data_IF_671803992460
#
_entry.id   IF_671803992460
#
_cell.length_a   1.000
_cell.length_b   1.000
_cell.length_c   1.000
_cell.angle_alpha   90.00
_cell.angle_beta   90.00
_cell.angle_gamma   90.00
#
_symmetry.space_group_name_H-M   'P 1'
#
loop_
_entity.id
_entity.type
_entity.pdbx_description
1 polymer ?
#
# COMPACT_ATOMS: atom_id res chain seq x y z
N UNK A 1 -30.66 -11.34 3.04
CA UNK A 1 -30.02 -9.91 4.03
C UNK A 1 -29.40 -9.87 5.04
N UNK A 2 -28.49 -9.35 5.40
CA UNK A 2 -27.49 -9.44 6.86
C UNK A 2 -28.81 -8.12 7.33
N UNK A 3 -29.31 -8.48 8.80
CA UNK A 3 -29.68 -7.51 9.88
C UNK A 3 -28.60 -6.29 9.32
N UNK A 4 -28.98 -4.68 9.51
CA UNK A 4 -27.95 -4.45 9.61
C UNK A 4 -27.37 -4.58 11.32
N UNK A 5 -25.98 -4.23 11.83
CA UNK A 5 -25.40 -3.84 12.77
C UNK A 5 -25.99 -3.00 13.69
N UNK A 6 -26.74 -2.62 14.82
CA UNK A 6 -27.05 -1.61 15.57
C UNK A 6 -28.82 -1.16 14.94
N UNK A 7 -29.73 -1.91 15.16
CA UNK A 7 -30.61 -1.76 14.50
C UNK A 7 -31.99 -0.41 15.16
N UNK A 8 -31.09 -0.38 15.81
CA UNK A 8 -32.24 0.54 17.11
C UNK A 8 -31.46 1.57 18.05
N UNK A 9 -32.17 2.70 17.86
CA UNK A 9 -31.34 4.01 18.62
C UNK A 9 -30.66 3.42 20.28
N UNK A 10 -31.56 3.01 20.69
CA UNK A 10 -30.63 1.93 22.11
C UNK A 10 -29.64 1.82 21.30
N UNK A 11 -29.83 0.64 20.95
CA UNK A 11 -28.01 -0.24 20.79
C UNK A 11 -27.03 0.56 20.40
N UNK A 12 -27.14 1.60 19.45
CA UNK A 12 -26.51 2.45 18.90
C UNK A 12 -26.16 3.53 20.00
N UNK A 13 -26.82 3.94 20.74
CA UNK A 13 -26.50 4.62 22.13
C UNK A 13 -25.47 3.84 22.95
N UNK A 14 -25.83 2.70 22.99
CA UNK A 14 -25.06 1.78 24.45
C UNK A 14 -24.10 2.09 23.38
N UNK A 15 -23.65 1.63 22.12
CA UNK A 15 -22.48 1.40 21.57
C UNK A 15 -21.63 3.11 21.39
N UNK A 16 -22.16 3.95 21.16
CA UNK A 16 -21.68 5.42 21.76
C UNK A 16 -21.24 5.72 23.23
N UNK A 17 -21.85 5.20 24.36
CA UNK A 17 -21.70 5.29 25.52
C UNK A 17 -19.65 4.45 25.46
N UNK A 18 -20.41 2.97 24.77
CA UNK A 18 -19.01 2.03 25.26
C UNK A 18 -17.85 2.86 24.13
N UNK A 19 -18.18 3.51 23.45
CA UNK A 19 -17.01 4.09 22.58
C UNK A 19 -16.54 2.93 21.43
N UNK A 20 -17.42 2.32 21.47
CA UNK A 20 -17.03 0.55 19.74
C UNK A 20 -16.52 1.23 18.67
N UNK A 21 -15.64 0.51 18.88
CA UNK A 21 -14.55 0.95 17.37
C UNK A 21 -15.26 0.09 16.71
N UNK A 22 -15.97 -1.24 16.41
CA UNK A 22 -16.67 -1.67 15.60
C UNK A 22 -17.89 -0.91 15.35
N UNK A 23 -18.71 -0.42 15.63
CA UNK A 23 -19.47 0.85 15.03
C UNK A 23 -19.11 1.74 14.17
N UNK A 24 -18.06 1.88 14.51
CA UNK A 24 -18.00 2.83 13.39
C UNK A 24 -17.76 1.98 12.06
N UNK A 25 -18.70 2.83 11.13
CA UNK A 25 -18.87 2.95 9.64
C UNK A 25 -20.18 2.09 9.37
N UNK A 26 -21.13 1.81 10.72
CA UNK A 26 -22.51 1.23 10.75
C UNK A 26 -22.98 2.27 10.80
N UNK A 27 -22.94 3.28 11.53
CA UNK A 27 -23.60 4.63 11.61
C UNK A 27 -23.10 5.74 12.31
N UNK A 28 -23.23 7.07 12.20
CA UNK A 28 -22.71 8.08 12.74
C UNK A 28 -23.68 8.55 13.70
N UNK A 29 -23.28 9.66 14.69
CA UNK A 29 -24.39 10.50 15.28
C UNK A 29 -23.79 11.90 15.13
N UNK A 30 -25.03 12.60 15.07
CA UNK A 30 -24.70 14.31 15.55
C UNK A 30 -25.33 14.96 16.65
N UNK A 31 -24.87 16.00 17.08
CA UNK A 31 -25.33 16.89 18.54
C UNK A 31 -26.03 17.46 17.66
N UNK A 32 -27.11 18.36 18.02
CA UNK A 32 -28.21 19.45 17.42
C UNK A 32 -27.70 20.67 18.06
N UNK A 33 -27.06 20.54 19.15
CA UNK A 33 -26.59 22.00 19.82
C UNK A 33 -25.18 22.46 19.18
N UNK A 34 -24.14 21.66 18.85
CA UNK A 34 -23.14 21.88 18.17
C UNK A 34 -23.24 21.82 16.67
N UNK A 35 -24.09 20.96 16.13
CA UNK A 35 -24.28 21.18 14.29
C UNK A 35 -23.18 20.05 13.68
N UNK A 36 -22.87 19.66 14.90
CA UNK A 36 -21.75 18.51 14.49
C UNK A 36 -21.70 17.25 14.18
N UNK A 37 -21.48 16.37 13.62
CA UNK A 37 -21.66 14.71 13.65
C UNK A 37 -20.25 13.93 13.96
N UNK A 38 -20.34 12.76 14.51
CA UNK A 38 -19.22 12.05 14.89
C UNK A 38 -19.43 10.53 14.69
N UNK A 39 -18.22 9.79 14.66
CA UNK A 39 -18.41 8.57 14.52
C UNK A 39 -18.33 8.04 16.20
N UNK A 40 -19.19 6.88 16.01
CA UNK A 40 -19.33 5.96 17.18
C UNK A 40 -18.09 5.97 18.74
N UNK A 41 -16.87 5.72 17.90
CA UNK A 41 -15.74 5.51 18.98
C UNK A 41 -15.18 7.15 19.33
N UNK A 42 -15.52 8.28 18.98
CA UNK A 42 -14.87 9.45 19.08
C UNK A 42 -14.84 10.12 20.29
N UNK A 43 -13.65 10.33 20.69
CA UNK A 43 -12.91 11.00 22.17
C UNK A 43 -13.35 12.05 22.37
N UNK A 44 -14.23 13.21 21.44
CA UNK A 44 -15.25 13.99 22.06
C UNK A 44 -15.88 13.72 23.73
N UNK A 45 -16.36 14.69 24.53
CA UNK A 45 -17.07 14.22 25.37
C UNK A 45 -18.72 13.72 25.43
N UNK A 46 -18.66 13.22 25.90
CA UNK A 46 -20.25 12.53 25.60
C UNK A 46 -21.55 13.49 25.74
N UNK A 47 -21.95 14.21 24.37
CA UNK A 47 -23.25 14.84 24.28
C UNK A 47 -24.72 13.99 25.28
N UNK A 48 -25.16 15.19 25.73
CA UNK A 48 -26.54 14.47 26.61
C UNK A 48 -27.61 13.98 25.40
N UNK A 49 -28.13 12.64 25.33
CA UNK A 49 -28.85 11.87 24.93
C UNK A 49 -30.18 12.70 23.90
N UNK A 50 -30.88 13.15 24.68
CA UNK A 50 -31.83 14.44 24.01
C UNK A 50 -31.13 15.24 22.68
N UNK A 51 -29.74 15.46 22.93
CA UNK A 51 -29.24 16.39 21.82
C UNK A 51 -28.73 15.49 20.55
N UNK A 52 -28.66 14.36 20.75
CA UNK A 52 -28.19 13.02 19.80
C UNK A 52 -29.66 12.86 19.08
N UNK A 53 -29.04 12.47 17.24
CA UNK A 53 -29.67 12.14 16.23
C UNK A 53 -28.75 11.09 15.38
N UNK A 54 -28.76 9.95 15.12
CA UNK A 54 -28.65 8.75 14.21
C UNK A 54 -28.72 8.83 13.02
N UNK A 55 -27.70 8.75 12.40
CA UNK A 55 -28.05 8.18 10.68
C UNK A 55 -26.83 7.43 9.97
N UNK A 56 -27.31 6.80 9.27
CA UNK A 56 -27.02 5.51 8.59
C UNK A 56 -25.45 5.63 8.07
N UNK A 57 -24.91 6.85 7.43
CA UNK A 57 -23.78 7.25 7.08
C UNK A 57 -23.81 8.77 7.21
N UNK A 58 -22.33 9.31 6.80
CA UNK A 58 -22.09 10.64 6.96
C UNK A 58 -22.47 11.39 5.53
N UNK A 59 -23.13 10.73 4.42
CA UNK A 59 -23.53 11.95 3.28
C UNK A 59 -25.20 12.10 3.84
N UNK A 60 -25.80 11.37 4.66
CA UNK A 60 -27.15 11.47 5.51
C UNK A 60 -26.83 12.58 6.57
N UNK A 61 -25.87 12.57 7.30
CA UNK A 61 -25.80 13.34 8.20
C UNK A 61 -25.19 14.85 7.60
N UNK A 62 -24.89 14.67 6.61
CA UNK A 62 -24.31 16.12 5.84
C UNK A 62 -25.47 16.86 5.09
N UNK A 63 -26.76 15.74 4.58
CA UNK A 63 -27.48 16.52 3.89
C UNK A 63 -29.07 17.16 4.86
N UNK A 64 -28.68 16.61 6.13
CA UNK A 64 -29.67 16.64 7.31
C UNK A 64 -28.80 18.52 8.09
N UNK A 65 -27.74 18.90 7.65
CA UNK A 65 -26.84 20.57 7.66
C UNK A 65 -26.35 19.79 8.89
N UNK A 66 -25.41 19.10 9.83
CA UNK A 66 -24.82 19.05 10.12
C UNK A 66 -22.83 18.65 9.55
N UNK A 67 -21.99 19.63 9.95
CA UNK A 67 -20.47 19.68 9.74
C UNK A 67 -19.93 18.29 10.28
N UNK A 68 -18.71 17.87 9.44
CA UNK A 68 -17.75 16.73 10.16
C UNK A 68 -17.18 17.68 11.26
N UNK A 69 -16.82 15.97 12.18
CA UNK A 69 -15.97 16.54 13.32
C UNK A 69 -14.84 16.77 12.83
N UNK A 70 -14.25 17.59 13.52
CA UNK A 70 -12.79 17.85 13.06
C UNK A 70 -11.75 16.76 13.97
N UNK A 71 -12.08 16.35 14.79
CA UNK A 71 -11.50 15.71 15.66
C UNK A 71 -11.72 13.77 15.32
N UNK A 72 -12.93 13.77 14.93
CA UNK A 72 -12.60 11.90 14.67
C UNK A 72 -12.47 11.93 13.17
N UNK A 73 -12.79 13.07 12.43
CA UNK A 73 -12.81 13.48 11.01
C UNK A 73 -14.14 12.09 10.23
N UNK A 74 -14.98 11.88 10.57
CA UNK A 74 -16.09 10.75 10.22
C UNK A 74 -16.04 10.21 9.09
N UNK A 75 -15.48 11.13 7.74
CA UNK A 75 -16.03 11.44 6.44
C UNK A 75 -14.38 10.24 5.77
N UNK A 76 -13.05 10.83 6.63
CA UNK A 76 -11.88 10.44 6.05
C UNK A 76 -11.30 9.14 6.81
N UNK A 77 -9.99 8.60 6.60
CA UNK A 77 -9.63 8.19 6.79
C UNK A 77 -9.57 7.23 8.83
N UNK A 78 -9.48 6.12 8.76
CA UNK A 78 -9.24 5.68 10.55
C UNK A 78 -8.07 6.63 11.06
N UNK A 79 -7.24 7.34 11.48
CA UNK A 79 -6.35 8.65 11.78
C UNK A 79 -5.19 7.61 11.87
N UNK A 80 -5.21 6.72 12.37
CA UNK A 80 -3.38 5.79 12.25
C UNK A 80 -3.58 5.75 10.54
N UNK A 81 -4.36 5.35 9.89
CA UNK A 81 -4.41 5.09 8.25
C UNK A 81 -3.97 6.29 7.45
N UNK A 82 -4.86 7.57 8.17
CA UNK A 82 -4.76 8.71 7.84
C UNK A 82 -3.04 9.75 7.68
N UNK A 83 -2.47 9.28 8.88
CA UNK A 83 -1.13 9.46 9.64
C UNK A 83 0.24 8.70 8.48
N UNK A 84 -0.65 7.15 8.01
CA UNK A 84 0.56 6.32 7.09
C UNK A 84 0.59 7.33 5.72
N UNK A 85 -0.87 7.48 5.42
CA UNK A 85 -1.20 8.05 3.99
C UNK A 85 -0.29 9.01 3.57
N UNK A 86 -0.82 10.13 4.79
CA UNK A 86 -0.14 11.63 4.42
C UNK A 86 1.58 11.38 4.56
N UNK A 87 1.93 10.53 5.31
CA UNK A 87 3.64 10.14 5.16
C UNK A 87 3.97 9.58 3.59
N UNK A 88 2.95 8.47 3.37
CA UNK A 88 3.56 8.15 1.98
C UNK A 88 3.35 8.86 1.09
N UNK A 89 2.16 9.81 1.03
CA UNK A 89 1.99 10.77 0.37
C UNK A 89 3.66 12.27 -0.42
N UNK A 90 4.25 12.27 1.02
CA UNK A 90 4.81 13.16 1.32
C UNK A 90 6.32 12.60 0.75
N UNK A 91 6.83 11.29 0.83
CA UNK A 91 7.81 10.27 0.27
C UNK A 91 7.72 9.90 -0.90
N UNK A 92 6.84 9.75 -1.84
CA UNK A 92 6.12 9.85 -3.04
C UNK A 92 6.10 11.25 -3.99
N UNK A 93 6.31 12.42 -3.45
CA UNK A 93 6.02 13.16 -4.15
C UNK A 93 8.03 13.59 -3.80
N UNK A 94 8.36 13.43 -3.35
CA UNK A 94 10.14 13.58 -2.63
C UNK A 94 11.07 12.66 -3.09
N UNK A 95 11.17 11.79 -4.17
CA UNK A 95 11.44 9.86 -3.82
C UNK A 95 12.78 10.38 -4.33
N UNK A 96 13.27 11.47 -4.60
CA UNK A 96 14.78 11.85 -4.87
C UNK A 96 15.61 12.39 -3.18
N UNK A 97 14.43 13.07 -2.19
CA UNK A 97 14.94 13.60 -1.40
C UNK A 97 15.05 12.14 -0.14
N UNK A 98 15.95 12.71 1.02
CA UNK A 98 16.22 11.89 1.87
C UNK A 98 15.52 12.59 2.72
N UNK A 99 14.17 12.42 3.90
CA UNK A 99 13.79 12.25 5.06
C UNK A 99 14.56 11.29 5.98
N UNK A 100 14.65 12.27 7.05
CA UNK A 100 15.15 11.45 8.59
C UNK A 100 13.92 11.21 8.74
N UNK A 101 13.67 10.22 10.14
CA UNK A 101 12.42 10.28 10.49
C UNK A 101 11.86 11.11 11.26
N UNK A 102 13.01 12.14 12.01
CA UNK A 102 12.14 13.16 12.35
C UNK A 102 11.78 14.14 11.62
N UNK A 103 12.44 14.56 10.35
CA UNK A 103 11.60 15.20 9.46
C UNK A 103 10.36 14.65 8.96
N UNK A 104 9.85 13.55 8.63
CA UNK A 104 8.91 12.91 8.16
C UNK A 104 7.72 13.16 9.09
N UNK A 105 8.00 12.84 10.78
CA UNK A 105 7.13 12.95 12.18
C UNK A 105 6.83 14.66 12.01
N UNK A 106 7.84 15.36 11.99
CA UNK A 106 6.91 16.69 11.95
C UNK A 106 6.33 16.80 10.86
N UNK A 107 6.95 16.77 9.53
CA UNK A 107 5.46 16.51 8.34
C UNK A 107 4.21 16.44 8.78
N UNK A 108 4.40 14.84 9.44
CA UNK A 108 2.66 14.18 9.81
C UNK A 108 2.20 14.45 11.33
N UNK A 109 2.78 15.31 11.65
CA UNK A 109 2.80 15.70 13.56
C UNK A 109 2.35 14.48 14.59
N UNK A 110 3.22 13.55 14.45
CA UNK A 110 3.24 12.64 15.24
C UNK A 110 5.14 12.61 15.64
N UNK A 111 4.77 11.50 17.12
CA UNK A 111 6.22 11.26 16.98
C UNK A 111 7.31 9.74 16.67
N UNK A 112 8.40 10.23 16.28
CA UNK A 112 9.02 9.03 15.46
C UNK A 112 8.85 8.05 15.46
N UNK A 113 8.29 7.62 17.35
CA UNK A 113 8.89 5.87 17.67
C UNK A 113 6.97 5.76 17.25
N UNK A 114 5.99 6.96 17.36
CA UNK A 114 5.23 6.11 16.86
C UNK A 114 4.72 5.72 15.18
N UNK A 115 5.10 7.35 14.74
CA UNK A 115 5.20 6.64 13.02
C UNK A 115 5.80 5.58 12.40
N UNK A 116 7.18 5.22 13.21
CA UNK A 116 7.78 4.36 12.69
C UNK A 116 7.05 2.45 13.01
N UNK A 117 6.28 2.60 13.97
CA UNK A 117 5.60 1.86 14.74
C UNK A 117 4.40 1.49 13.70
N UNK A 118 4.02 2.28 13.15
CA UNK A 118 2.58 2.45 12.57
C UNK A 118 2.73 2.23 11.52
N UNK A 119 3.93 3.04 10.64
CA UNK A 119 4.06 3.00 9.22
C UNK A 119 4.01 1.10 9.00
N UNK A 120 5.30 0.41 9.95
CA UNK A 120 5.66 -0.90 9.55
C UNK A 120 4.47 -1.22 9.84
N UNK A 121 3.35 -1.81 10.86
CA UNK A 121 2.05 -2.34 10.74
C UNK A 121 1.22 -2.11 9.32
N UNK A 122 1.41 -0.82 8.78
CA UNK A 122 -0.03 -0.59 7.82
C UNK A 122 0.83 -1.27 6.73
N UNK A 123 2.04 -0.80 6.73
CA UNK A 123 2.62 -0.78 4.75
C UNK A 123 3.84 -1.69 5.23
N UNK A 124 4.00 -2.66 6.17
CA UNK A 124 4.53 -3.69 6.09
C UNK A 124 5.93 -3.42 6.17
N UNK A 125 6.53 -2.71 5.53
CA UNK A 125 7.96 -2.14 5.85
C UNK A 125 8.33 -0.84 6.73
N UNK A 126 9.64 -0.58 7.14
CA UNK A 126 9.88 0.95 7.52
C UNK A 126 10.05 2.11 6.74
N UNK A 127 9.82 2.98 7.34
CA UNK A 127 9.65 4.60 5.88
C UNK A 127 11.16 4.86 5.60
N UNK A 128 12.27 3.99 6.16
CA UNK A 128 13.69 4.37 5.56
C UNK A 128 13.74 2.80 4.29
N UNK A 129 12.99 1.79 4.02
CA UNK A 129 12.95 0.89 3.50
C UNK A 129 12.02 1.57 2.88
N UNK A 130 10.84 1.58 2.34
CA UNK A 130 10.05 2.33 1.57
C UNK A 130 10.59 3.55 0.14
N UNK A 131 11.54 4.36 1.20
CA UNK A 131 12.66 5.26 0.59
C UNK A 131 13.42 4.75 -0.48
N UNK A 132 14.38 3.63 0.23
CA UNK A 132 14.77 2.79 -0.91
C UNK A 132 14.22 1.82 -1.53
N UNK A 133 13.33 1.24 -1.43
CA UNK A 133 12.21 0.62 -2.40
C UNK A 133 12.08 1.68 -3.41
N UNK A 134 11.56 3.21 -3.34
CA UNK A 134 11.64 4.22 -4.64
C UNK A 134 12.87 4.69 -5.21
N UNK A 135 13.62 5.00 -4.01
CA UNK A 135 14.64 5.41 -5.38
C UNK A 135 15.40 4.09 -6.49
N UNK A 136 15.52 2.69 -5.80
CA UNK A 136 15.29 1.94 -6.51
C UNK A 136 14.55 1.64 -7.87
N UNK A 137 13.26 2.16 -7.74
CA UNK A 137 12.19 1.88 -8.91
C UNK A 137 12.91 3.24 -9.63
N UNK A 138 12.97 4.16 -9.05
CA UNK A 138 13.45 5.76 -9.83
C UNK A 138 14.75 5.47 -11.19
N UNK A 139 16.12 4.90 -10.33
CA UNK A 139 16.91 3.83 -10.63
C UNK A 139 16.36 2.87 -12.08
N UNK A 140 15.36 2.15 -11.91
CA UNK A 140 15.02 0.99 -12.58
C UNK A 140 14.98 2.28 -14.22
N UNK A 141 13.73 3.00 -13.45
CA UNK A 141 13.33 3.25 -14.89
C UNK A 141 13.71 4.52 -15.60
N UNK A 142 15.18 4.98 -15.07
CA UNK A 142 16.37 5.93 -15.60
C UNK A 142 17.01 4.87 -16.55
N UNK A 143 17.36 3.89 -15.99
CA UNK A 143 17.85 2.54 -16.55
C UNK A 143 17.36 1.95 -17.88
N UNK A 144 16.13 1.76 -17.86
CA UNK A 144 15.18 1.48 -18.83
C UNK A 144 14.83 2.92 -19.99
N UNK A 145 15.01 4.11 -19.50
CA UNK A 145 15.32 4.70 -20.75
C UNK A 145 17.02 5.25 -20.98
N UNK A 146 17.63 4.12 -20.75
CA UNK A 146 18.60 4.30 -21.60
C UNK A 146 19.69 5.23 -20.94
N UNK A 147 19.73 5.75 -19.65
CA UNK A 147 20.40 6.83 -18.73
C UNK A 147 21.68 5.94 -18.34
N UNK A 148 22.78 6.58 -18.85
CA UNK A 148 24.11 6.24 -18.00
C UNK A 148 23.99 5.85 -16.69
N UNK A 149 24.56 4.48 -16.54
CA UNK A 149 24.47 4.06 -14.82
C UNK A 149 24.45 4.99 -13.87
N UNK A 150 25.85 5.87 -13.87
CA UNK A 150 26.39 6.96 -13.01
C UNK A 150 25.49 8.12 -12.97
N UNK A 151 24.64 8.77 -14.08
CA UNK A 151 23.96 9.87 -14.04
C UNK A 151 22.77 9.07 -13.62
N UNK A 152 21.99 8.08 -14.21
CA UNK A 152 20.75 7.01 -13.34
C UNK A 152 20.67 7.14 -11.61
N UNK A 153 21.89 6.81 -11.35
CA UNK A 153 21.79 6.91 -10.01
C UNK A 153 21.95 8.06 -9.26
N UNK A 154 22.88 9.40 -9.81
CA UNK A 154 22.83 10.46 -8.94
C UNK A 154 21.61 10.70 -9.32
N UNK A 155 20.35 11.13 -10.38
CA UNK A 155 19.70 11.55 -10.48
C UNK A 155 18.30 10.30 -9.55
N UNK A 156 18.71 9.41 -9.40
CA UNK A 156 17.79 8.72 -8.41
C UNK A 156 18.54 8.95 -6.73
N UNK A 157 18.84 9.80 -6.58
CA UNK A 157 19.53 10.29 -5.11
C UNK A 157 20.93 9.51 -4.34
N UNK A 158 21.42 8.84 -5.33
CA UNK A 158 22.74 7.95 -4.73
C UNK A 158 24.06 8.83 -4.69
N UNK A 159 24.47 10.06 -3.64
CA UNK A 159 25.26 10.73 -3.58
C UNK A 159 26.93 10.17 -3.97
N UNK A 160 26.93 8.97 -3.85
CA UNK A 160 28.53 8.26 -4.11
C UNK A 160 28.20 6.92 -4.84
N UNK A 161 29.45 7.36 -5.83
CA UNK A 161 30.18 6.27 -6.83
C UNK A 161 30.13 4.91 -6.44
N UNK A 162 30.98 4.87 -5.17
CA UNK A 162 31.48 3.79 -4.55
C UNK A 162 30.45 2.88 -3.70
N UNK A 163 28.88 3.57 -3.68
CA UNK A 163 28.00 2.84 -2.08
C UNK A 163 27.46 2.58 -3.54
N UNK A 164 27.06 3.28 -4.93
CA UNK A 164 26.18 2.45 -6.34
C UNK A 164 26.54 1.46 -6.23
N UNK A 165 27.89 0.77 -6.32
CA UNK A 165 28.20 -0.39 -7.34
C UNK A 165 27.59 -1.53 -5.55
N UNK A 166 27.57 -1.20 -4.49
CA UNK A 166 27.28 -1.93 -3.27
C UNK A 166 25.71 -1.91 -3.09
N UNK A 167 25.06 -0.57 -3.20
CA UNK A 167 24.05 -0.74 -2.92
C UNK A 167 22.31 -0.77 -4.32
N UNK A 168 23.07 -0.21 -5.53
CA UNK A 168 22.45 -0.62 -6.73
C UNK A 168 21.30 -2.46 -6.46
N UNK A 169 22.74 -3.63 -6.95
CA UNK A 169 22.00 -4.52 -6.59
C UNK A 169 21.21 -4.71 -5.20
N UNK A 170 21.38 -4.52 -4.43
CA UNK A 170 20.52 -4.20 -2.90
C UNK A 170 18.96 -3.56 -2.91
N UNK A 171 19.12 -2.60 -3.72
CA UNK A 171 18.23 -1.52 -3.71
C UNK A 171 17.07 -2.16 -5.32
N UNK A 172 18.02 -2.19 -6.48
CA UNK A 172 17.47 -3.07 -7.78
C UNK A 172 16.59 -4.92 -7.50
N UNK A 173 17.37 -5.42 -6.64
CA UNK A 173 16.92 -7.02 -6.27
C UNK A 173 17.41 -7.53 -7.69
N UNK A 174 18.46 -7.05 -8.69
CA UNK A 174 19.81 -7.55 -9.83
C UNK A 174 20.58 -6.71 -9.76
N UNK A 175 21.89 -7.04 -10.83
CA UNK A 175 22.64 -6.46 -11.33
C UNK A 175 22.40 -5.50 -12.54
N UNK A 176 22.61 -4.33 -12.41
CA UNK A 176 22.76 -3.46 -13.36
C UNK A 176 23.16 -4.00 -15.18
N UNK A 177 24.09 -4.76 -14.87
CA UNK A 177 24.06 -5.61 -16.03
C UNK A 177 22.81 -6.94 -16.34
N UNK A 178 22.59 -7.28 -15.46
CA UNK A 178 21.01 -8.36 -15.42
C UNK A 178 19.85 -7.30 -16.09
N UNK A 179 19.71 -6.25 -15.58
CA UNK A 179 18.82 -4.78 -15.63
C UNK A 179 19.15 -4.47 -17.38
N UNK A 180 20.42 -4.21 -17.97
CA UNK A 180 20.20 -4.01 -19.58
C UNK A 180 19.84 -5.00 -20.54
N UNK A 181 20.09 -6.23 -19.84
CA UNK A 181 19.85 -7.41 -20.76
C UNK A 181 18.02 -7.26 -21.30
N UNK A 182 17.44 -6.34 -20.18
CA UNK A 182 15.70 -6.45 -20.91
C UNK A 182 15.28 -7.28 -21.28
N UNK A 183 15.85 -9.02 -20.06
CA UNK A 183 14.79 -9.65 -19.86
C UNK A 183 15.31 -10.73 -21.36
N UNK A 184 16.72 -10.72 -22.08
CA UNK A 184 17.09 -11.77 -23.16
C UNK A 184 17.07 -13.16 -22.32
N UNK A 185 16.20 -13.62 -23.41
CA UNK A 185 16.72 -15.86 -23.08
C UNK A 185 15.69 -16.24 -21.86
N UNK A 186 14.81 -14.68 -21.65
CA UNK A 186 13.88 -15.25 -20.30
C UNK A 186 12.31 -15.33 -21.27
N UNK A 187 11.61 -16.42 -21.11
CA UNK A 187 9.97 -16.45 -21.57
C UNK A 187 9.29 -16.58 -20.29
N UNK A 188 8.29 -15.04 -20.25
CA UNK A 188 7.45 -14.78 -19.40
C UNK A 188 6.08 -14.94 -19.63
N UNK A 189 5.75 -15.66 -19.26
CA UNK A 189 3.86 -15.99 -18.91
C UNK A 189 3.09 -15.29 -18.29
N UNK A 190 2.27 -14.40 -18.57
CA UNK A 190 1.65 -13.21 -17.79
C UNK A 190 -0.37 -13.66 -17.84
N UNK A 191 -0.75 -13.25 -16.86
CA UNK A 191 -2.04 -13.31 -16.85
C UNK A 191 -3.15 -11.97 -16.23
N UNK A 192 -3.96 -11.23 -16.52
CA UNK A 192 -4.80 -10.36 -16.08
C UNK A 192 -5.58 -11.23 -14.81
N UNK A 193 -6.64 -10.36 -13.86
CA UNK A 193 -7.78 -10.86 -13.26
C UNK A 193 -7.98 -9.53 -12.14
N UNK A 194 -9.74 -9.67 -12.27
CA UNK A 194 -10.51 -8.42 -11.48
C UNK A 194 -9.61 -8.75 -9.94
N UNK A 195 -9.62 -8.07 -9.31
CA UNK A 195 -9.77 -8.34 -7.91
C UNK A 195 -10.84 -6.95 -6.91
N UNK A 196 -10.42 -7.22 -5.51
CA UNK A 196 -10.93 -5.93 -4.82
C UNK A 196 -10.41 -4.90 -4.87
N UNK A 197 -9.18 -4.61 -5.68
CA UNK A 197 -7.87 -3.41 -5.65
C UNK A 197 -8.15 -2.70 -7.02
N UNK A 198 -8.87 -3.27 -8.22
CA UNK A 198 -8.35 -3.47 -9.71
C UNK A 198 -8.34 -5.12 -10.29
N UNK A 199 -7.55 -4.34 -11.59
CA UNK A 199 -6.79 -5.19 -12.12
C UNK A 199 -5.63 -5.70 -11.30
N UNK A 200 -5.32 -7.47 -11.38
CA UNK A 200 -4.07 -7.47 -11.04
C UNK A 200 -3.46 -8.28 -12.41
N UNK A 201 -2.37 -8.41 -12.32
CA UNK A 201 -1.46 -8.47 -13.70
C UNK A 201 -0.28 -9.23 -12.84
N UNK A 202 0.01 -10.66 -12.83
CA UNK A 202 0.76 -11.66 -12.45
C UNK A 202 1.55 -12.15 -13.63
N UNK A 203 2.81 -12.00 -13.44
CA UNK A 203 3.67 -12.40 -14.51
C UNK A 203 4.75 -13.01 -13.49
N UNK A 204 5.00 -14.41 -14.38
CA UNK A 204 6.62 -15.73 -13.53
C UNK A 204 6.98 -16.02 -15.22
N UNK A 205 8.50 -16.61 -14.58
CA UNK A 205 9.55 -17.53 -15.58
C UNK A 205 9.04 -18.89 -15.01
N UNK A 206 9.79 -19.63 -15.76
CA UNK A 206 10.13 -21.13 -15.60
C UNK A 206 10.77 -21.32 -13.99
N UNK A 207 10.97 -20.05 -13.14
CA UNK A 207 11.34 -20.34 -11.98
C UNK A 207 10.68 -20.08 -10.77
N UNK A 208 9.78 -18.64 -11.55
CA UNK A 208 8.74 -18.60 -10.37
C UNK A 208 7.71 -16.98 -10.75
N UNK A 209 7.04 -16.36 -10.25
CA UNK A 209 6.52 -15.15 -10.41
C UNK A 209 7.81 -14.03 -10.47
N UNK A 210 7.75 -13.09 -11.22
CA UNK A 210 8.83 -11.99 -11.44
C UNK A 210 8.42 -10.59 -11.38
N UNK A 211 6.97 -10.40 -11.82
CA UNK A 211 5.98 -9.23 -11.09
C UNK A 211 4.90 -9.57 -11.02
N UNK A 212 4.33 -8.79 -10.04
CA UNK A 212 3.09 -8.43 -9.68
C UNK A 212 2.65 -7.28 -9.65
N UNK A 213 1.46 -6.46 -10.40
CA UNK A 213 1.21 -5.17 -10.93
C UNK A 213 -0.62 -4.90 -10.76
N UNK A 214 -0.99 -4.20 -9.97
CA UNK A 214 -2.29 -3.57 -10.00
C UNK A 214 -2.58 -2.54 -10.35
N UNK A 215 -3.85 -2.00 -11.47
CA UNK A 215 -4.41 -0.76 -11.69
C UNK A 215 -5.94 -1.07 -12.13
N UNK A 216 -5.69 0.28 -12.67
CA UNK A 216 -7.34 0.26 -13.06
C UNK A 216 -8.01 -0.29 -14.07
N UNK A 217 -6.96 -0.80 -15.59
CA UNK A 217 -7.26 -1.34 -17.01
C UNK A 217 -6.17 -2.24 -16.95
N UNK A 218 -6.25 -3.39 -17.15
CA UNK A 218 -5.18 -4.47 -17.69
C UNK A 218 -4.07 -3.76 -19.01
N UNK A 219 -4.67 -3.08 -19.53
CA UNK A 219 -3.59 -2.28 -21.01
C UNK A 219 -2.16 -2.00 -20.33
N UNK A 220 -2.48 -1.10 -19.18
CA UNK A 220 -1.33 -0.29 -19.43
C UNK A 220 -0.17 -1.04 -18.12
N UNK A 221 -0.84 -1.96 -17.34
CA UNK A 221 -0.03 -3.06 -16.81
C UNK A 221 0.66 -3.93 -17.73
N UNK A 222 -0.01 -4.39 -19.10
CA UNK A 222 0.69 -5.14 -19.76
C UNK A 222 1.51 -4.50 -20.84
N UNK A 223 1.70 -3.34 -21.55
CA UNK A 223 2.41 -2.25 -21.60
C UNK A 223 3.70 -1.94 -21.19
N UNK A 224 3.15 -2.04 -19.59
CA UNK A 224 4.70 -1.93 -18.52
C UNK A 224 5.49 -3.15 -18.26
N UNK A 225 4.66 -4.07 -18.13
CA UNK A 225 5.34 -5.60 -18.54
C UNK A 225 6.08 -5.46 -19.49
N UNK A 226 5.91 -5.15 -20.99
CA UNK A 226 6.40 -5.28 -22.06
C UNK A 226 7.23 -4.33 -22.39
N UNK A 227 7.61 -3.51 -21.85
CA UNK A 227 8.61 -2.03 -21.66
C UNK A 227 9.48 -2.74 -20.77
N UNK A 228 9.48 -3.08 -19.71
CA UNK A 228 10.14 -3.23 -18.63
C UNK A 228 11.25 -4.81 -18.82
N UNK A 229 10.39 -5.70 -19.87
CA UNK A 229 11.35 -7.24 -20.57
C UNK A 229 11.01 -6.92 -22.03
N UNK A 230 11.88 -5.71 -22.61
CA UNK A 230 11.43 -5.79 -24.19
C UNK A 230 12.13 -6.74 -24.73
N UNK A 231 13.37 -7.48 -24.47
CA UNK A 231 14.08 -8.38 -24.85
C UNK A 231 13.07 -10.02 -24.09
N UNK A 232 12.19 -10.19 -23.73
CA UNK A 232 11.83 -11.41 -23.14
C UNK A 232 11.02 -11.54 -23.81
N UNK A 233 10.52 -13.43 -23.94
CA UNK A 233 9.25 -13.35 -24.93
C UNK A 233 8.22 -13.43 -23.92
N UNK A 234 7.27 -12.53 -24.18
CA UNK A 234 6.22 -12.36 -23.21
C UNK A 234 4.85 -12.87 -24.05
N UNK A 235 4.14 -14.31 -22.95
CA UNK A 235 3.21 -15.04 -23.45
C UNK A 235 2.48 -14.74 -22.44
N UNK A 236 0.61 -14.35 -22.90
CA UNK A 236 -0.38 -14.66 -22.04
C UNK A 236 -1.04 -16.20 -22.05
N UNK A 237 -1.00 -16.23 -20.55
CA UNK A 237 -0.93 -18.04 -20.35
C UNK A 237 -2.28 -18.10 -18.66
N UNK A 238 -3.11 -18.03 -19.41
CA UNK A 238 -3.65 -17.56 -18.01
C UNK A 238 -3.82 -18.77 -17.07
N UNK A 239 -3.90 -20.31 -17.63
CA UNK A 239 -4.39 -21.46 -17.32
C UNK A 239 -2.50 -21.66 -16.07
N UNK A 240 -1.24 -21.46 -16.37
CA UNK A 240 -0.22 -21.33 -15.74
C UNK A 240 0.19 -20.25 -14.75
N UNK A 241 -0.90 -19.23 -14.73
CA UNK A 241 -0.60 -18.20 -13.76
C UNK A 241 -1.92 -18.01 -12.74
N UNK A 242 -2.96 -19.01 -13.13
CA UNK A 242 -4.60 -18.91 -12.38
C UNK A 242 -3.89 -19.62 -11.02
N UNK A 243 -3.33 -20.41 -10.15
CA UNK A 243 -2.90 -20.92 -9.39
C UNK A 243 -2.53 -20.03 -8.22
N UNK A 244 -1.46 -18.51 -8.82
CA UNK A 244 -1.10 -17.64 -8.06
C UNK A 244 -2.01 -16.26 -7.92
N UNK A 245 -2.88 -16.28 -9.35
CA UNK A 245 -3.83 -15.57 -9.20
C UNK A 245 -4.90 -15.32 -8.42
N UNK A 246 -5.70 -16.88 -7.74
CA UNK A 246 -6.35 -17.50 -6.60
C UNK A 246 -5.53 -17.22 -5.48
N UNK A 247 -4.13 -17.41 -5.67
CA UNK A 247 -3.58 -16.98 -4.11
C UNK A 247 -3.51 -15.86 -3.55
N UNK A 248 -3.46 -14.90 -4.46
CA UNK A 248 -3.26 -13.39 -4.09
C UNK A 248 -4.84 -13.12 -3.82
N UNK A 249 -6.28 -13.55 -4.97
CA UNK A 249 -7.29 -13.22 -4.41
C UNK A 249 -7.60 -13.71 -3.05
N UNK A 250 -7.21 -15.08 -2.32
CA UNK A 250 -7.66 -15.50 -0.88
C UNK A 250 -6.94 -14.81 -0.31
N UNK A 251 -5.60 -13.98 -0.38
CA UNK A 251 -5.28 -13.37 0.00
C UNK A 251 -6.20 -12.09 0.95
N UNK A 252 -6.34 -11.29 -0.34
CA UNK A 252 -6.91 -10.28 -0.21
C UNK A 252 -8.76 -10.18 0.26
N UNK A 253 -9.29 -11.80 -0.26
CA UNK A 253 -10.45 -11.75 0.39
C UNK A 253 -10.39 -12.24 1.91
N UNK A 254 -8.89 -12.37 2.51
CA UNK A 254 -8.62 -12.35 4.02
C UNK A 254 -8.74 -13.66 4.26
N UNK A 255 -9.26 -15.00 3.67
CA UNK A 255 -8.70 -15.93 3.74
C UNK A 255 -7.64 -16.93 3.82
N UNK A 256 -6.52 -16.25 3.27
CA UNK A 256 -5.41 -16.75 3.43
C UNK A 256 -4.25 -15.84 3.97
N UNK A 257 -3.47 -16.68 4.97
CA UNK A 257 -2.40 -15.66 5.55
C UNK A 257 -0.66 -16.17 5.17
N UNK A 258 -1.04 -16.88 4.28
CA UNK A 258 0.91 -17.65 4.14
C UNK A 258 0.48 -17.62 2.50
N UNK A 259 1.64 -17.26 1.73
CA UNK A 259 2.05 -17.52 0.76
C UNK A 259 2.97 -18.64 0.43
N UNK A 260 2.33 -19.49 -1.14
CA UNK A 260 3.63 -20.26 -1.79
C UNK A 260 3.82 -19.77 -3.18
N UNK A 261 4.48 -18.74 -3.07
CA UNK A 261 4.22 -18.19 -4.27
C UNK A 261 6.03 -18.11 -4.64
N UNK A 262 6.44 -19.29 -5.45
CA UNK A 262 7.41 -19.29 -6.28
C UNK A 262 8.14 -18.11 -7.02
N UNK A 263 8.91 -16.93 -6.08
CA UNK A 263 9.54 -16.24 -6.44
C UNK A 263 10.65 -15.94 -7.51
N UNK A 264 10.48 -15.57 -8.28
CA UNK A 264 11.89 -15.40 -9.38
C UNK A 264 12.35 -14.25 -9.00
N UNK A 265 12.41 -13.50 -8.21
CA UNK A 265 13.16 -12.49 -7.43
C UNK A 265 14.56 -12.72 -8.08
N UNK A 266 15.63 -12.04 -9.25
CA UNK A 266 16.89 -12.22 -9.07
C UNK A 266 17.67 -11.86 -7.62
N UNK A 267 17.51 -12.30 -6.53
CA UNK A 267 17.92 -12.15 -5.47
C UNK A 267 19.61 -12.39 -5.33
N UNK A 268 20.31 -11.57 -4.76
CA UNK A 268 21.59 -12.11 -4.34
C UNK A 268 21.54 -13.17 -3.72
N UNK A 269 23.07 -14.10 -3.72
CA UNK A 269 23.08 -15.00 -2.89
C UNK A 269 22.99 -15.11 -1.19
N UNK A 270 23.12 -13.44 -0.71
CA UNK A 270 22.85 -13.36 0.16
C UNK A 270 21.54 -13.30 0.73
N UNK A 271 20.72 -12.97 -0.07
CA UNK A 271 19.36 -12.71 0.39
C UNK A 271 18.25 -13.97 -0.01
N UNK A 272 18.96 -14.79 -1.12
CA UNK A 272 18.31 -16.37 -0.40
C UNK A 272 19.08 -16.95 0.69
N UNK A 273 20.16 -16.70 1.55
CA UNK A 273 20.72 -17.18 2.48
C UNK A 273 19.76 -16.43 3.72
N UNK A 274 19.31 -15.44 3.66
CA UNK A 274 18.94 -14.79 4.75
C UNK A 274 16.37 -14.92 4.34
N UNK A 275 16.63 -15.83 3.20
CA UNK A 275 15.13 -16.05 3.12
C UNK A 275 15.26 -17.50 3.03
N UNK A 276 16.10 -18.50 3.10
CA UNK A 276 16.46 -19.44 3.59
C UNK A 276 16.29 -19.75 5.46
N UNK A 277 16.91 -18.75 5.99
CA UNK A 277 16.46 -18.13 7.40
C UNK A 277 15.49 -18.05 7.65
N UNK A 278 14.11 -17.19 7.36
CA UNK A 278 13.13 -16.71 7.13
C UNK A 278 12.10 -18.19 6.84
N UNK A 279 12.70 -18.85 6.35
CA UNK A 279 11.35 -19.97 6.08
C UNK A 279 11.58 -20.92 7.09
N UNK A 280 12.67 -21.25 7.66
CA UNK A 280 12.60 -21.94 9.11
C UNK A 280 12.45 -21.39 10.28
#
# INVERSE_FOLDING_TARGET
MKQPPYPTDDARWAALVARDVDADGAFCYAVKTTGVFCRPSCASRLPRRENVSFFADTGAARAAGYRPCKRCRPEGLPRELDIVNRACAVLDAHRQDRFTLAQLSDAVHVSPFHLQRLFKRVVGVSPRQYQAAQRGAALRDALQSGAAVTRAAVDAGFNSPSRLYESVPRELGMSPSAFRRKGAGLKIDYATADTRLGVVLVAATSKGICKIAFGDAAAPLVDELRTGFANAQIAESPERIAPFIAQIDAYLNGTRRRFELPLDLAATEFQQRVWDALRR
#
